data_IF_860365376733
#
_entry.id   IF_860365376733
#
_cell.length_a   1.000
_cell.length_b   1.000
_cell.length_c   1.000
_cell.angle_alpha   90.00
_cell.angle_beta   90.00
_cell.angle_gamma   90.00
#
_symmetry.space_group_name_H-M   'P 1'
#
loop_
_entity.id
_entity.type
_entity.pdbx_description
1 polymer ?
#
# COMPACT_ATOMS: atom_id res chain seq x y z
N UNK A 1 -61.36 -43.62 0.09
CA UNK A 1 -60.38 -43.78 -0.84
C UNK A 1 -60.31 -41.74 -0.46
N UNK A 2 -59.17 -41.87 0.76
CA UNK A 2 -58.96 -40.36 0.95
C UNK A 2 -57.75 -39.88 0.28
N UNK A 3 -57.68 -39.16 -0.28
CA UNK A 3 -56.56 -38.25 -1.35
C UNK A 3 -55.89 -37.59 0.02
N UNK A 4 -54.42 -37.66 0.17
CA UNK A 4 -53.50 -37.03 1.20
C UNK A 4 -53.30 -36.01 0.05
N UNK A 5 -53.64 -34.45 0.20
CA UNK A 5 -52.74 -33.66 -0.21
C UNK A 5 -51.54 -33.25 0.17
N UNK A 6 -50.42 -33.39 0.08
CA UNK A 6 -49.42 -32.90 0.44
C UNK A 6 -48.74 -31.62 0.38
N UNK A 7 -49.08 -30.68 0.89
CA UNK A 7 -48.84 -29.17 1.12
C UNK A 7 -47.11 -29.41 1.32
N UNK A 8 -46.17 -29.42 -0.11
CA UNK A 8 -44.56 -29.07 0.27
C UNK A 8 -44.54 -27.35 0.16
N UNK A 9 -44.27 -27.13 1.80
CA UNK A 9 -44.07 -25.71 2.15
C UNK A 9 -42.54 -25.44 2.11
N UNK A 10 -41.90 -25.33 -0.11
CA UNK A 10 -40.52 -24.91 -0.05
C UNK A 10 -40.53 -23.49 0.87
N UNK A 11 -39.59 -23.73 2.08
CA UNK A 11 -39.00 -22.94 2.61
C UNK A 11 -37.70 -22.32 1.45
N UNK A 12 -37.94 -21.53 0.51
CA UNK A 12 -36.99 -21.00 0.26
C UNK A 12 -35.94 -20.09 1.24
N UNK A 13 -34.61 -20.65 1.63
CA UNK A 13 -33.91 -19.81 2.01
C UNK A 13 -33.19 -19.10 1.29
N UNK A 14 -33.64 -17.58 0.96
CA UNK A 14 -32.95 -16.80 0.60
C UNK A 14 -31.98 -16.34 1.27
N UNK A 15 -30.97 -17.15 0.75
CA UNK A 15 -29.91 -16.28 1.18
C UNK A 15 -29.88 -15.15 0.81
N UNK A 16 -29.82 -14.17 1.44
CA UNK A 16 -29.06 -12.72 1.28
C UNK A 16 -27.98 -13.19 0.52
N UNK A 17 -27.53 -12.91 -0.30
CA UNK A 17 -25.80 -13.29 -0.37
C UNK A 17 -25.57 -11.52 0.02
N UNK A 18 -25.13 -11.90 1.15
CA UNK A 18 -24.14 -10.23 1.46
C UNK A 18 -23.28 -10.17 0.31
N UNK A 19 -23.30 -9.33 -0.36
CA UNK A 19 -22.56 -8.55 -1.56
C UNK A 19 -20.96 -8.20 -0.67
N UNK A 20 -20.56 -8.70 0.36
CA UNK A 20 -19.31 -7.95 1.20
C UNK A 20 -17.79 -7.70 0.39
N UNK A 21 -18.14 -8.62 -0.92
CA UNK A 21 -16.45 -8.19 -1.22
C UNK A 21 -16.72 -7.57 -2.88
N UNK A 22 -18.11 -7.09 -3.15
CA UNK A 22 -18.34 -6.08 -4.27
C UNK A 22 -17.86 -4.22 -4.14
N UNK A 23 -16.96 -4.05 -5.27
CA UNK A 23 -16.41 -2.98 -4.95
C UNK A 23 -17.52 -2.15 -4.30
N UNK A 24 -17.27 -1.06 -3.12
CA UNK A 24 -18.02 -0.25 -2.76
C UNK A 24 -18.88 0.48 -3.32
N UNK A 25 -19.90 0.23 -3.13
CA UNK A 25 -20.92 1.32 -4.44
C UNK A 25 -21.65 2.09 -3.17
N UNK A 26 -20.98 3.47 -3.25
CA UNK A 26 -21.34 4.78 -2.60
C UNK A 26 -22.16 4.87 -3.56
N UNK A 27 -23.58 5.42 -2.31
CA UNK A 27 -25.06 5.82 -2.80
C UNK A 27 -24.59 7.18 -3.56
N UNK A 28 -23.44 8.10 -3.31
CA UNK A 28 -22.88 9.42 -3.63
C UNK A 28 -22.05 9.05 -4.74
N UNK A 29 -21.94 10.05 -5.67
CA UNK A 29 -20.73 10.59 -6.39
C UNK A 29 -20.19 11.79 -6.29
N UNK A 30 -19.20 12.39 -5.91
CA UNK A 30 -18.34 13.68 -6.44
C UNK A 30 -18.15 13.02 -7.38
N UNK A 31 -18.43 14.80 -8.23
CA UNK A 31 -17.23 15.08 -9.22
C UNK A 31 -16.25 16.41 -8.80
N UNK A 32 -15.18 16.76 -8.95
CA UNK A 32 -14.47 17.78 -8.92
C UNK A 32 -13.41 18.13 -10.09
N UNK A 33 -13.96 19.37 -10.79
CA UNK A 33 -13.44 19.79 -11.94
C UNK A 33 -12.86 21.18 -11.86
N UNK A 34 -11.56 21.12 -11.37
CA UNK A 34 -10.17 22.51 -11.56
C UNK A 34 -10.39 23.23 -12.85
N UNK A 35 -10.55 24.11 -13.04
CA UNK A 35 -10.31 25.29 -14.08
C UNK A 35 -9.07 24.65 -14.79
N UNK A 36 -7.95 24.34 -14.34
CA UNK A 36 -6.84 23.54 -15.03
C UNK A 36 -6.94 22.29 -15.61
N UNK A 37 -7.04 21.70 -16.68
CA UNK A 37 -7.06 20.15 -16.69
C UNK A 37 -5.40 19.21 -15.71
N UNK A 38 -4.97 19.93 -15.50
CA UNK A 38 -3.29 19.21 -14.74
C UNK A 38 -3.35 19.59 -13.62
N UNK A 39 -4.45 20.58 -12.90
CA UNK A 39 -4.40 20.92 -11.59
C UNK A 39 -3.19 21.99 -11.23
N UNK A 40 -2.93 22.05 -11.61
CA UNK A 40 -1.39 23.27 -11.55
C UNK A 40 -1.84 24.30 -11.89
N UNK A 41 -1.76 25.30 -11.12
CA UNK A 41 -1.05 26.93 -11.25
C UNK A 41 -0.25 27.12 -10.51
N UNK A 42 0.40 28.39 -11.51
CA UNK A 42 1.73 29.26 -11.05
C UNK A 42 0.61 30.19 -9.72
N UNK A 43 2.14 30.04 -8.58
CA UNK A 43 2.20 30.80 -7.60
C UNK A 43 1.58 32.35 -8.03
N UNK A 44 0.68 32.83 -7.27
CA UNK A 44 -0.25 33.81 -7.68
C UNK A 44 -1.62 34.02 -8.20
N UNK A 45 -1.61 32.90 -9.12
CA UNK A 45 -2.79 32.60 -10.10
C UNK A 45 -4.15 32.17 -9.08
N UNK A 46 -5.11 32.72 -9.90
CA UNK A 46 -6.09 32.18 -8.75
C UNK A 46 -6.78 30.88 -9.22
N UNK A 47 -6.87 29.76 -8.34
CA UNK A 47 -7.67 28.55 -8.92
C UNK A 47 -9.15 28.40 -8.70
N UNK A 48 -10.40 27.74 -9.18
CA UNK A 48 -11.25 27.76 -9.07
C UNK A 48 -11.83 26.01 -9.10
N UNK A 49 -13.02 25.77 -8.71
CA UNK A 49 -13.14 24.51 -9.05
C UNK A 49 -14.80 24.16 -9.28
N UNK A 50 -14.88 23.24 -10.24
CA UNK A 50 -16.58 23.20 -10.42
C UNK A 50 -16.95 21.53 -9.41
N UNK A 51 -17.71 21.97 -8.67
CA UNK A 51 -17.93 20.91 -8.01
C UNK A 51 -19.31 20.01 -8.43
N UNK A 52 -19.61 19.01 -8.60
CA UNK A 52 -20.68 18.26 -8.63
C UNK A 52 -21.06 17.34 -7.98
N UNK A 53 -22.28 17.42 -7.50
CA UNK A 53 -23.08 15.70 -6.56
C UNK A 53 -23.93 15.12 -7.18
N UNK A 54 -23.88 14.06 -7.04
CA UNK A 54 -24.91 12.85 -7.40
C UNK A 54 -25.34 12.02 -6.13
N UNK A 55 -26.51 11.68 -6.32
CA UNK A 55 -26.86 10.48 -5.27
C UNK A 55 -27.72 9.56 -6.52
N UNK A 56 -27.46 8.17 -6.19
CA UNK A 56 -27.92 7.31 -7.00
C UNK A 56 -27.74 7.75 -8.62
N UNK A 57 -26.78 8.28 -8.75
CA UNK A 57 -26.24 8.91 -10.01
C UNK A 57 -27.44 10.42 -10.66
N UNK A 58 -28.24 10.78 -10.04
CA UNK A 58 -29.13 11.87 -10.23
C UNK A 58 -28.41 13.07 -9.38
N UNK A 59 -28.30 14.27 -10.69
CA UNK A 59 -27.92 15.61 -9.83
C UNK A 59 -28.46 15.84 -8.41
N UNK A 60 -28.52 16.39 -7.61
CA UNK A 60 -28.98 16.98 -6.04
C UNK A 60 -28.30 18.55 -5.59
N UNK A 61 -29.81 18.98 -5.30
CA UNK A 61 -29.11 20.44 -5.10
C UNK A 61 -29.09 19.95 -3.81
N UNK A 62 -28.21 20.75 -3.14
CA UNK A 62 -27.68 20.27 -1.59
C UNK A 62 -27.01 21.72 -0.91
N UNK A 63 -26.97 21.64 -0.15
CA UNK A 63 -25.65 22.91 0.54
C UNK A 63 -24.61 21.63 0.61
N UNK A 64 -23.45 22.84 0.06
CA UNK A 64 -21.97 21.68 0.42
C UNK A 64 -21.38 22.82 1.25
N UNK A 65 -21.23 22.60 2.64
CA UNK A 65 -19.82 23.13 3.47
C UNK A 65 -18.26 22.79 3.45
N UNK A 66 -17.68 23.95 2.99
CA UNK A 66 -16.36 23.64 2.10
C UNK A 66 -15.59 24.14 3.36
N UNK A 67 -14.42 23.75 3.14
CA UNK A 67 -12.86 24.50 4.11
C UNK A 67 -11.55 24.39 3.47
N UNK A 68 -11.34 25.19 3.15
CA UNK A 68 -10.08 25.34 2.64
C UNK A 68 -8.92 25.60 3.42
N UNK A 69 -7.55 25.21 2.79
CA UNK A 69 -6.30 25.41 3.76
C UNK A 69 -5.20 24.88 2.90
N UNK A 70 -4.05 25.29 3.47
CA UNK A 70 -2.48 24.09 3.13
C UNK A 70 -2.77 23.14 3.52
N UNK A 71 -2.21 22.31 2.49
CA UNK A 71 -1.92 20.83 2.69
C UNK A 71 -1.74 20.42 4.09
N UNK A 72 -2.43 19.63 4.63
CA UNK A 72 -1.77 18.98 5.94
C UNK A 72 -2.43 20.34 7.32
N UNK A 73 -2.38 21.29 6.86
CA UNK A 73 -2.68 22.22 8.10
C UNK A 73 -4.02 22.68 8.40
N UNK A 74 -4.77 23.52 9.38
CA UNK A 74 -5.99 23.53 9.60
C UNK A 74 -6.05 24.64 8.30
N UNK A 75 -7.75 24.58 8.12
CA UNK A 75 -8.37 25.40 7.45
C UNK A 75 -7.95 27.01 7.77
N UNK A 76 -7.62 27.64 6.91
CA UNK A 76 -7.52 29.04 7.30
C UNK A 76 -9.09 30.08 6.42
N UNK A 77 -9.58 29.30 5.53
CA UNK A 77 -10.91 30.12 5.10
C UNK A 77 -11.90 28.95 5.10
N UNK A 78 -13.33 29.01 5.26
CA UNK A 78 -14.40 28.34 5.18
C UNK A 78 -15.52 28.86 4.64
N UNK A 79 -16.28 28.61 4.13
CA UNK A 79 -17.50 28.91 3.39
C UNK A 79 -18.80 27.83 3.13
N UNK A 80 -19.85 28.50 2.64
CA UNK A 80 -20.77 27.34 2.24
C UNK A 80 -21.26 27.37 0.46
N UNK A 81 -21.92 26.72 0.12
CA UNK A 81 -22.02 26.55 -1.77
C UNK A 81 -23.66 25.63 -1.79
N UNK A 82 -24.36 26.67 -2.35
CA UNK A 82 -25.62 25.69 -2.17
C UNK A 82 -25.51 25.32 -3.92
N UNK A 83 -25.67 23.77 -4.41
CA UNK A 83 -25.55 23.11 -5.86
C UNK A 83 -26.96 23.47 -6.25
N UNK A 84 -27.39 23.67 -7.91
CA UNK A 84 -28.19 23.92 -8.44
C UNK A 84 -28.08 23.10 -9.78
N UNK A 85 -29.04 21.99 -9.72
CA UNK A 85 -28.53 21.09 -10.57
C UNK A 85 -27.60 20.09 -9.89
N UNK A 86 -27.09 19.75 -8.90
CA UNK A 86 -25.63 18.94 -8.36
C UNK A 86 -24.67 19.65 -8.50
N UNK A 87 -24.89 21.18 -9.25
CA UNK A 87 -23.13 21.54 -9.70
C UNK A 87 -22.82 22.64 -8.80
N UNK A 88 -22.26 23.33 -8.94
CA UNK A 88 -21.55 24.75 -8.37
C UNK A 88 -20.30 25.02 -8.14
N UNK A 89 -19.66 26.27 -8.09
CA UNK A 89 -17.66 26.35 -7.84
C UNK A 89 -17.35 27.39 -6.95
N UNK A 90 -16.85 26.83 -6.56
CA UNK A 90 -15.80 27.29 -5.20
C UNK A 90 -14.34 27.76 -5.78
N UNK A 91 -14.39 29.11 -5.52
CA UNK A 91 -13.03 30.08 -5.38
C UNK A 91 -12.09 29.44 -4.60
N UNK A 92 -10.80 28.69 -5.04
CA UNK A 92 -9.83 28.35 -4.00
C UNK A 92 -8.95 29.44 -3.75
N UNK A 93 -9.10 30.30 -4.49
CA UNK A 93 -7.55 31.47 -3.91
C UNK A 93 -6.45 31.26 -4.43
N UNK A 94 -5.87 31.68 -4.01
CA UNK A 94 -4.30 31.55 -4.75
C UNK A 94 -3.01 31.23 -3.89
N UNK A 95 -2.06 31.00 -3.88
CA UNK A 95 -0.96 30.61 -3.01
C UNK A 95 0.47 31.54 -3.49
N UNK A 96 1.20 32.54 -2.53
CA UNK A 96 1.96 33.49 -2.58
C UNK A 96 3.36 32.44 -2.69
N UNK A 97 3.46 30.93 -2.28
CA UNK A 97 4.78 30.19 -2.10
C UNK A 97 4.04 28.55 -2.96
N UNK A 98 5.10 28.09 -3.58
CA UNK A 98 4.67 27.22 -3.55
C UNK A 98 4.41 26.06 -3.09
N UNK A 99 3.32 24.91 -3.25
CA UNK A 99 2.74 24.19 -2.45
C UNK A 99 1.49 23.40 -3.37
N UNK A 100 0.43 23.08 -1.93
CA UNK A 100 -1.07 22.39 -2.54
C UNK A 100 -1.87 22.98 -2.00
N UNK A 101 -3.02 23.55 -1.93
CA UNK A 101 -3.79 24.19 -1.17
C UNK A 101 -5.29 22.74 -1.75
N UNK A 102 -5.76 22.30 -0.38
CA UNK A 102 -7.10 21.58 -0.33
C UNK A 102 -8.24 22.01 0.10
N UNK A 103 -9.17 21.48 -0.70
CA UNK A 103 -10.69 22.01 -0.27
C UNK A 103 -11.50 20.62 0.10
N UNK A 104 -11.72 21.02 1.34
CA UNK A 104 -12.47 19.93 1.95
C UNK A 104 -13.76 20.17 2.07
N UNK A 105 -14.61 19.53 1.57
CA UNK A 105 -15.94 19.64 0.76
C UNK A 105 -17.00 18.44 2.09
N UNK A 106 -18.19 19.30 2.62
CA UNK A 106 -18.81 18.38 3.29
C UNK A 106 -20.42 18.79 2.90
N UNK A 107 -21.22 17.61 2.53
CA UNK A 107 -22.71 17.94 2.31
C UNK A 107 -23.07 16.63 3.31
N UNK A 108 -24.72 17.10 3.55
CA UNK A 108 -26.14 16.45 4.15
C UNK A 108 -26.98 15.71 3.46
N UNK A 109 -27.09 14.78 2.46
CA UNK A 109 -28.54 14.46 2.23
C UNK A 109 -28.71 13.12 2.63
N UNK A 110 -30.32 13.52 3.01
CA UNK A 110 -31.13 12.53 3.70
C UNK A 110 -30.75 11.43 4.72
N UNK A 111 -30.42 12.62 5.38
CA UNK A 111 -29.54 12.76 7.19
C UNK A 111 -28.56 12.22 6.99
N UNK A 112 -27.62 11.70 5.70
CA UNK A 112 -26.62 10.99 5.77
C UNK A 112 -25.51 11.93 5.64
N UNK A 113 -23.80 12.45 6.39
CA UNK A 113 -22.77 13.22 6.14
C UNK A 113 -22.02 12.78 5.12
N UNK A 114 -21.60 13.51 3.48
CA UNK A 114 -20.70 12.59 2.61
C UNK A 114 -19.66 13.91 2.87
N UNK A 115 -18.62 13.15 3.03
CA UNK A 115 -17.19 14.14 2.58
C UNK A 115 -16.35 13.97 1.08
N UNK A 116 -15.73 14.78 0.79
CA UNK A 116 -14.78 14.64 -0.14
C UNK A 116 -13.91 15.41 -0.06
N UNK A 117 -12.86 15.64 -0.69
CA UNK A 117 -11.67 16.49 -1.07
C UNK A 117 -11.05 16.79 -2.51
N UNK A 118 -10.31 17.97 -2.45
CA UNK A 118 -9.94 18.80 -4.07
C UNK A 118 -8.48 19.29 -3.60
N UNK A 119 -7.39 18.98 -4.10
CA UNK A 119 -6.39 19.52 -4.05
C UNK A 119 -5.81 19.95 -5.74
N UNK A 120 -5.33 20.93 -5.04
CA UNK A 120 -4.50 21.92 -6.25
C UNK A 120 -3.20 22.12 -5.83
N UNK A 121 -2.19 21.90 -6.77
CA UNK A 121 -1.02 22.51 -6.99
C UNK A 121 -0.93 23.41 -7.53
N UNK A 122 0.29 24.63 -6.27
CA UNK A 122 1.37 25.77 -6.99
C UNK A 122 2.14 25.73 -7.15
N UNK A 123 2.66 25.57 -8.16
CA UNK A 123 4.02 25.69 -8.39
C UNK A 123 4.95 24.54 -7.69
N UNK A 124 4.45 23.19 -8.24
CA UNK A 124 5.05 22.27 -6.94
C UNK A 124 6.30 21.98 -7.54
N UNK A 125 6.75 22.10 -9.01
CA UNK A 125 7.97 21.91 -9.27
C UNK A 125 9.09 22.58 -8.54
N UNK A 126 9.00 23.81 -7.68
CA UNK A 126 9.43 24.83 -6.99
C UNK A 126 9.63 24.72 -5.80
N UNK A 127 8.60 23.58 -5.24
CA UNK A 127 8.86 22.78 -3.67
C UNK A 127 10.45 22.68 -3.49
N UNK A 128 10.84 23.27 -2.30
CA UNK A 128 12.23 22.68 -1.84
C UNK A 128 12.17 21.70 -0.61
N UNK A 129 12.89 20.41 -0.44
CA UNK A 129 13.35 19.59 0.60
C UNK A 129 12.91 20.34 1.73
N UNK A 130 12.30 20.17 2.97
CA UNK A 130 12.39 20.71 3.89
C UNK A 130 13.69 19.94 4.62
N UNK A 131 14.47 19.32 4.99
CA UNK A 131 15.87 18.63 4.98
C UNK A 131 15.94 18.07 3.78
N UNK A 132 17.71 18.47 4.32
CA UNK A 132 18.72 18.13 3.01
C UNK A 132 19.35 16.71 3.35
N UNK A 133 19.96 15.81 2.20
CA UNK A 133 20.07 14.82 1.86
C UNK A 133 21.64 15.20 2.94
N UNK A 134 21.96 14.17 4.16
CA UNK A 134 22.92 14.22 4.66
C UNK A 134 24.23 14.23 3.85
N UNK A 135 25.54 14.82 3.93
CA UNK A 135 26.32 14.80 3.00
C UNK A 135 26.82 13.18 2.50
N UNK A 136 27.12 12.28 4.20
CA UNK A 136 27.78 11.16 4.10
C UNK A 136 26.92 10.30 3.21
N UNK A 137 25.50 10.26 3.24
CA UNK A 137 24.59 9.35 2.59
C UNK A 137 24.52 8.21 1.69
N UNK A 138 25.77 8.84 0.85
CA UNK A 138 25.74 7.70 -0.13
C UNK A 138 26.90 6.94 -0.19
N UNK A 139 28.04 7.43 0.59
CA UNK A 139 29.13 6.90 1.32
C UNK A 139 28.86 6.18 2.75
N UNK A 140 27.41 6.32 3.12
CA UNK A 140 27.35 5.23 4.39
C UNK A 140 26.54 4.24 3.63
N UNK A 141 25.95 4.49 2.53
CA UNK A 141 25.07 3.55 1.69
C UNK A 141 26.11 2.71 0.92
N UNK A 142 26.87 2.93 0.59
CA UNK A 142 27.56 2.31 0.17
C UNK A 142 28.79 1.43 1.08
N UNK A 143 29.21 1.98 2.23
CA UNK A 143 30.26 1.20 3.08
C UNK A 143 29.02 -0.11 3.82
N UNK A 144 27.74 0.74 4.48
CA UNK A 144 27.12 -0.72 4.64
C UNK A 144 26.86 -1.32 3.53
N UNK A 145 26.62 -1.87 2.63
CA UNK A 145 26.52 -2.72 1.24
C UNK A 145 28.23 -3.55 0.92
N UNK A 146 29.20 -3.12 1.48
CA UNK A 146 30.34 -3.53 1.20
C UNK A 146 30.67 -4.33 2.97
N UNK A 147 30.26 -3.26 3.90
CA UNK A 147 29.68 -4.53 4.71
C UNK A 147 29.29 -5.74 4.53
N UNK A 148 27.73 -6.03 4.44
CA UNK A 148 27.15 -6.92 3.87
C UNK A 148 28.30 -7.67 2.57
N UNK A 149 28.65 -7.34 1.76
CA UNK A 149 29.14 -8.30 0.93
C UNK A 149 30.57 -9.01 1.07
N UNK A 150 30.93 -8.73 2.31
CA UNK A 150 31.93 -9.73 3.35
C UNK A 150 31.33 -10.65 3.45
N UNK A 151 29.78 -10.91 3.64
CA UNK A 151 29.62 -12.18 4.29
C UNK A 151 29.01 -12.70 2.68
N UNK A 152 29.14 -14.05 2.70
CA UNK A 152 28.36 -14.57 1.45
C UNK A 152 27.19 -15.29 1.42
N UNK A 153 26.64 -15.25 1.04
CA UNK A 153 24.87 -15.44 0.22
C UNK A 153 24.88 -17.33 0.78
N UNK A 154 23.84 -16.39 1.86
CA UNK A 154 23.40 -18.00 2.70
C UNK A 154 21.97 -18.34 2.79
N UNK A 155 21.51 -18.96 2.34
CA UNK A 155 19.73 -19.47 2.38
C UNK A 155 19.18 -20.64 2.73
N UNK A 156 18.63 -21.23 2.79
CA UNK A 156 17.68 -22.49 2.76
C UNK A 156 16.47 -22.18 2.07
N UNK A 157 16.28 -23.23 1.25
CA UNK A 157 14.84 -23.51 0.54
C UNK A 157 13.96 -25.06 0.90
N UNK A 158 12.96 -24.55 1.23
CA UNK A 158 12.16 -25.64 1.54
C UNK A 158 10.65 -25.57 0.78
N UNK A 159 10.51 -26.92 -0.23
CA UNK A 159 9.21 -26.84 -0.83
C UNK A 159 8.38 -26.91 0.22
N UNK A 160 6.78 -26.06 -0.40
CA UNK A 160 5.70 -26.19 0.79
C UNK A 160 5.03 -26.85 -0.47
N UNK A 161 4.36 -28.01 -0.51
CA UNK A 161 3.77 -28.62 -0.96
C UNK A 161 2.18 -28.35 -0.69
N UNK A 162 1.86 -27.91 0.28
CA UNK A 162 0.51 -27.36 0.43
C UNK A 162 0.41 -25.83 -0.52
N UNK A 163 1.26 -25.61 -0.62
CA UNK A 163 1.31 -24.03 -1.75
C UNK A 163 1.57 -24.21 -3.12
N UNK A 164 1.55 -25.45 -3.54
CA UNK A 164 2.41 -25.74 -4.71
C UNK A 164 1.12 -26.45 -5.17
N UNK A 165 1.53 -26.01 -7.03
CA UNK A 165 0.63 -27.04 -7.87
C UNK A 165 1.26 -27.37 -9.40
N UNK A 166 0.55 -27.95 -9.91
CA UNK A 166 0.95 -28.49 -11.09
C UNK A 166 2.05 -27.03 -11.99
N UNK A 167 1.43 -25.77 -11.85
CA UNK A 167 1.75 -24.56 -12.49
C UNK A 167 2.81 -24.23 -11.83
N UNK A 168 3.25 -24.03 -10.79
CA UNK A 168 3.57 -22.81 -9.89
C UNK A 168 4.29 -23.92 -8.44
N UNK A 169 5.84 -23.77 -8.51
CA UNK A 169 6.10 -24.36 -6.98
C UNK A 169 6.34 -23.13 -6.02
N UNK A 170 6.20 -23.63 -5.05
CA UNK A 170 6.49 -22.48 -3.65
C UNK A 170 7.35 -22.77 -2.56
N UNK A 171 8.31 -22.18 -2.47
CA UNK A 171 9.58 -22.14 -2.01
C UNK A 171 9.32 -21.66 -0.27
N UNK A 172 8.97 -22.13 0.87
CA UNK A 172 9.75 -21.39 2.05
C UNK A 172 11.37 -20.67 2.08
N UNK A 173 11.82 -19.59 2.22
CA UNK A 173 12.82 -19.39 1.67
C UNK A 173 13.35 -18.47 3.24
N UNK A 174 14.22 -19.16 3.68
CA UNK A 174 15.25 -18.32 4.82
C UNK A 174 16.28 -17.77 4.43
N UNK A 175 16.44 -16.35 4.26
CA UNK A 175 17.66 -15.79 3.46
C UNK A 175 18.44 -15.11 5.10
N UNK A 176 19.53 -15.51 5.25
CA UNK A 176 20.42 -15.03 6.13
C UNK A 176 21.16 -13.56 5.85
N UNK A 177 21.09 -12.35 6.66
CA UNK A 177 21.92 -11.33 6.25
C UNK A 177 22.93 -11.14 6.64
N UNK A 178 23.49 -11.47 7.90
CA UNK A 178 24.99 -11.57 7.80
C UNK A 178 25.18 -12.75 8.71
N UNK A 179 26.52 -13.35 9.10
CA UNK A 179 26.86 -14.49 9.82
C UNK A 179 25.97 -15.20 10.36
N UNK A 180 24.65 -15.39 9.70
CA UNK A 180 23.99 -16.34 10.30
C UNK A 180 23.04 -16.14 11.48
N UNK A 181 23.61 -14.98 12.24
CA UNK A 181 22.97 -13.64 13.03
C UNK A 181 21.40 -13.49 12.90
N UNK A 182 21.25 -12.74 11.68
CA UNK A 182 20.31 -12.32 11.45
C UNK A 182 19.45 -13.06 9.94
N UNK A 183 18.51 -13.48 9.82
CA UNK A 183 17.71 -14.05 8.86
C UNK A 183 16.27 -13.19 8.75
N UNK A 184 15.92 -13.58 7.51
CA UNK A 184 14.57 -12.93 6.85
C UNK A 184 14.41 -14.20 6.42
N UNK A 185 12.42 -14.25 6.10
CA UNK A 185 12.09 -15.50 5.58
C UNK A 185 10.89 -14.65 4.40
N UNK A 186 10.43 -15.65 3.79
CA UNK A 186 9.85 -15.50 2.49
C UNK A 186 9.39 -16.54 1.76
N UNK A 187 8.20 -16.51 1.10
CA UNK A 187 7.41 -16.99 0.46
C UNK A 187 8.38 -17.00 -1.39
N UNK A 188 8.83 -17.71 -1.91
CA UNK A 188 9.46 -18.07 -3.14
C UNK A 188 8.60 -18.68 -3.97
N UNK A 189 7.30 -17.93 -4.88
CA UNK A 189 6.66 -18.79 -5.98
C UNK A 189 7.64 -18.44 -7.55
N UNK A 190 7.45 -19.63 -8.28
CA UNK A 190 8.16 -20.07 -9.42
C UNK A 190 7.40 -20.82 -10.69
N UNK A 191 7.15 -20.43 -11.32
CA UNK A 191 6.99 -21.26 -12.41
C UNK A 191 7.43 -22.66 -12.91
N UNK A 192 6.47 -23.74 -12.36
CA UNK A 192 7.01 -25.24 -12.67
C UNK A 192 7.66 -25.43 -14.13
N UNK A 193 7.25 -24.87 -15.35
CA UNK A 193 7.96 -24.81 -16.25
C UNK A 193 9.49 -24.31 -16.25
N UNK A 194 10.29 -25.37 -17.07
CA UNK A 194 11.43 -24.81 -17.12
C UNK A 194 11.87 -23.45 -17.77
N UNK A 195 12.58 -22.58 -17.31
CA UNK A 195 12.56 -21.62 -18.12
C UNK A 195 13.52 -20.02 -17.42
N UNK A 196 13.56 -19.08 -18.07
CA UNK A 196 14.09 -17.77 -18.04
C UNK A 196 13.17 -16.73 -17.23
N UNK A 197 13.04 -16.34 -16.27
CA UNK A 197 11.89 -15.32 -16.06
C UNK A 197 12.63 -14.11 -14.62
N UNK A 198 11.28 -13.03 -15.31
CA UNK A 198 12.00 -11.67 -14.29
C UNK A 198 11.78 -12.00 -12.75
N UNK A 199 12.40 -11.43 -12.30
CA UNK A 199 12.11 -11.59 -10.63
C UNK A 199 11.31 -10.27 -9.66
N UNK A 200 10.43 -10.77 -8.78
CA UNK A 200 10.14 -9.68 -8.56
C UNK A 200 10.04 -9.91 -6.59
N UNK A 201 10.54 -8.76 -5.98
CA UNK A 201 11.13 -8.94 -4.47
C UNK A 201 9.64 -8.20 -4.13
N UNK A 202 9.32 -7.96 -3.33
CA UNK A 202 8.06 -8.02 -2.24
C UNK A 202 8.55 -7.51 -0.86
N UNK A 203 8.58 -6.33 -0.47
CA UNK A 203 8.73 -6.09 0.89
C UNK A 203 7.53 -5.73 1.47
N UNK A 204 7.18 -5.84 2.53
CA UNK A 204 5.65 -5.84 3.38
C UNK A 204 5.81 -3.73 3.58
N UNK A 205 4.69 -3.50 4.10
CA UNK A 205 4.44 -2.20 4.60
C UNK A 205 4.54 -2.69 5.94
N UNK A 206 4.45 -1.55 6.79
CA UNK A 206 4.63 -1.33 8.34
C UNK A 206 3.79 -2.01 8.76
N UNK A 207 4.55 -2.48 9.96
CA UNK A 207 3.95 -3.23 11.13
C UNK A 207 4.70 -4.87 11.68
N UNK A 208 4.39 -5.52 12.46
CA UNK A 208 4.64 -6.40 12.85
C UNK A 208 4.13 -7.81 12.19
N UNK A 209 4.25 -8.32 11.39
CA UNK A 209 3.26 -8.88 10.52
C UNK A 209 3.83 -10.72 9.80
N UNK A 210 3.43 -11.85 9.82
CA UNK A 210 4.20 -12.60 8.92
C UNK A 210 3.09 -12.99 7.88
N UNK A 211 3.21 -13.56 6.80
CA UNK A 211 3.04 -14.34 5.55
C UNK A 211 1.83 -14.63 5.83
N UNK A 212 0.67 -14.85 5.99
CA UNK A 212 -0.31 -15.65 6.16
C UNK A 212 -1.01 -16.64 4.96
N UNK A 213 -0.68 -15.60 3.76
CA UNK A 213 -1.54 -15.94 2.46
C UNK A 213 -0.57 -16.22 1.38
N UNK A 214 0.56 -16.97 0.87
CA UNK A 214 1.69 -16.75 0.03
C UNK A 214 1.29 -17.00 -1.46
N UNK A 215 -0.34 -17.78 -1.38
CA UNK A 215 -0.84 -17.92 -2.49
C UNK A 215 -1.95 -16.98 -3.24
N UNK A 216 -2.33 -15.97 -2.36
CA UNK A 216 -3.12 -15.21 -2.79
C UNK A 216 -2.93 -14.05 -4.24
N UNK A 217 -1.25 -14.04 -4.33
CA UNK A 217 -0.83 -13.41 -5.75
C UNK A 217 0.11 -14.36 -6.99
N UNK A 218 -0.26 -15.93 -6.22
CA UNK A 218 0.26 -16.65 -7.31
C UNK A 218 0.38 -16.60 -8.89
N UNK A 219 -0.92 -15.50 -9.44
CA UNK A 219 -0.92 -15.18 -10.45
C UNK A 219 0.29 -14.41 -11.52
N UNK A 220 1.10 -13.99 -10.12
CA UNK A 220 2.74 -13.52 -10.73
C UNK A 220 3.82 -14.72 -11.48
N UNK A 221 3.59 -15.97 -10.78
CA UNK A 221 4.47 -16.66 -11.27
C UNK A 221 3.76 -17.90 -12.40
N UNK A 222 2.19 -17.93 -12.07
CA UNK A 222 1.52 -18.10 -13.40
C UNK A 222 1.72 -18.15 -14.79
N UNK A 223 1.94 -16.65 -14.68
CA UNK A 223 2.13 -15.64 -15.74
C UNK A 223 3.43 -15.25 -16.13
N UNK A 224 4.39 -16.60 -15.39
CA UNK A 224 5.74 -16.20 -16.13
C UNK A 224 7.10 -15.11 -14.99
N UNK A 225 6.30 -15.04 -13.79
CA UNK A 225 7.66 -14.06 -12.95
C UNK A 225 7.92 -14.68 -11.73
N UNK A 226 8.97 -14.92 -11.38
CA UNK A 226 9.11 -15.89 -9.67
C UNK A 226 9.51 -14.30 -8.75
N UNK A 227 8.28 -14.52 -7.46
CA UNK A 227 8.07 -13.80 -6.97
C UNK A 227 8.59 -13.81 -5.26
N UNK A 228 8.69 -12.99 -4.84
CA UNK A 228 9.50 -13.31 -3.38
C UNK A 228 8.81 -12.26 -2.69
N UNK A 229 7.27 -13.29 -1.66
CA UNK A 229 7.25 -12.08 -0.80
C UNK A 229 7.80 -12.38 0.74
N UNK A 230 8.29 -11.41 0.80
CA UNK A 230 9.13 -10.87 2.04
C UNK A 230 9.03 -10.88 3.56
N UNK A 231 9.30 -11.00 4.56
CA UNK A 231 9.05 -10.45 5.94
C UNK A 231 10.22 -9.54 6.44
N UNK A 232 10.66 -8.72 7.20
CA UNK A 232 11.80 -8.09 7.19
C UNK A 232 12.29 -7.65 8.77
N UNK A 233 11.17 -8.85 9.85
CA UNK A 233 11.87 -8.56 10.92
C UNK A 233 12.53 -10.00 11.69
N UNK A 234 12.43 -10.86 10.82
CA UNK A 234 13.03 -12.40 11.23
C UNK A 234 11.90 -13.56 11.39
N UNK A 235 10.85 -13.12 10.98
CA UNK A 235 9.66 -13.87 11.68
C UNK A 235 9.36 -14.73 11.34
N UNK A 236 9.86 -16.31 11.45
CA UNK A 236 9.08 -17.59 10.35
C UNK A 236 7.88 -17.36 10.13
N UNK A 237 7.21 -17.37 8.89
CA UNK A 237 5.47 -17.42 8.76
C UNK A 237 5.04 -18.77 9.21
N UNK A 238 5.90 -19.81 9.41
CA UNK A 238 5.16 -20.94 9.81
C UNK A 238 4.80 -21.35 11.67
N UNK A 239 5.78 -20.22 11.92
CA UNK A 239 5.27 -20.50 13.77
C UNK A 239 4.37 -20.48 14.21
N UNK A 240 4.04 -20.54 15.45
CA UNK A 240 2.50 -20.73 15.65
C UNK A 240 1.98 -19.35 16.31
N UNK A 241 0.68 -19.14 16.54
CA UNK A 241 -0.10 -17.98 16.81
C UNK A 241 0.45 -17.36 18.57
N UNK A 242 0.87 -18.43 19.37
CA UNK A 242 1.42 -18.34 20.64
C UNK A 242 2.94 -17.57 20.47
N UNK A 243 3.69 -17.88 19.40
CA UNK A 243 5.34 -17.84 19.23
C UNK A 243 5.35 -16.19 18.48
N UNK A 244 3.74 -15.79 17.98
CA UNK A 244 3.92 -14.66 16.87
C UNK A 244 3.22 -13.65 18.09
N UNK A 245 2.25 -14.10 19.11
CA UNK A 245 2.19 -12.73 20.34
C UNK A 245 3.13 -12.68 20.88
N UNK A 246 3.70 -13.61 21.52
CA UNK A 246 5.38 -13.25 22.62
C UNK A 246 6.54 -12.91 21.40
N UNK A 247 6.51 -12.81 20.39
CA UNK A 247 7.45 -11.85 19.37
C UNK A 247 6.88 -10.84 19.43
N UNK A 248 5.35 -10.44 19.23
CA UNK A 248 4.65 -9.15 19.04
C UNK A 248 4.84 -8.46 20.43
N UNK A 249 5.23 -8.91 21.31
CA UNK A 249 4.78 -8.39 22.62
C UNK A 249 6.34 -7.84 22.96
N UNK A 250 7.27 -8.36 22.45
CA UNK A 250 8.58 -8.19 22.40
C UNK A 250 8.89 -6.85 22.04
N UNK A 251 8.30 -6.58 21.01
CA UNK A 251 8.16 -5.32 19.99
C UNK A 251 7.26 -4.31 20.53
N UNK A 252 6.99 -4.15 21.93
CA UNK A 252 6.15 -3.46 22.96
C UNK A 252 4.13 -3.52 22.46
N UNK A 253 3.73 -4.53 21.40
CA UNK A 253 2.85 -4.26 21.02
C UNK A 253 2.89 -3.15 20.11
N UNK A 254 3.63 -2.57 19.80
CA UNK A 254 3.56 -1.37 19.12
C UNK A 254 3.88 -1.57 17.32
N UNK A 255 3.13 -1.51 16.76
CA UNK A 255 3.00 -1.54 15.28
C UNK A 255 4.37 -0.97 14.67
N UNK A 256 4.71 0.11 14.94
CA UNK A 256 5.39 0.76 14.44
C UNK A 256 6.87 1.30 15.31
N UNK A 257 6.97 0.39 16.82
CA UNK A 257 8.11 0.81 17.47
C UNK A 257 9.03 0.48 16.79
N UNK A 258 9.45 -0.16 15.56
CA UNK A 258 11.19 -0.69 15.41
C UNK A 258 11.12 0.42 14.36
N UNK A 259 10.60 1.41 14.09
CA UNK A 259 10.91 2.78 13.00
C UNK A 259 11.92 3.40 13.96
N UNK A 260 11.72 3.57 15.59
CA UNK A 260 12.33 4.66 16.02
C UNK A 260 13.63 3.78 17.01
N UNK A 261 13.78 2.16 16.93
CA UNK A 261 15.03 1.86 17.46
C UNK A 261 16.03 2.25 16.60
N UNK A 262 16.99 2.80 17.62
CA UNK A 262 18.46 3.43 17.85
C UNK A 262 18.51 4.22 16.27
N UNK A 263 17.09 5.06 16.54
CA UNK A 263 16.90 6.37 15.18
C UNK A 263 18.38 7.76 15.44
N UNK A 264 18.46 7.32 16.71
CA UNK A 264 19.92 8.51 17.43
C UNK A 264 21.07 7.65 16.54
N UNK A 265 21.42 6.72 16.31
CA UNK A 265 22.55 5.76 15.83
C UNK A 265 22.23 4.98 14.36
N UNK A 266 22.98 6.13 13.40
CA UNK A 266 22.68 5.35 11.94
C UNK A 266 23.08 4.05 11.52
N UNK A 267 24.73 3.81 12.60
CA UNK A 267 24.98 2.55 11.85
C UNK A 267 24.43 1.35 13.03
N UNK A 268 23.66 1.65 14.06
CA UNK A 268 22.89 0.56 14.26
C UNK A 268 21.34 0.88 14.58
N UNK A 269 20.89 1.77 13.60
CA UNK A 269 19.39 1.73 13.22
C UNK A 269 18.82 0.65 12.78
N UNK A 270 17.81 0.68 13.25
CA UNK A 270 16.79 -0.98 12.74
C UNK A 270 16.73 -1.11 11.53
N UNK A 271 16.62 -0.06 10.76
CA UNK A 271 16.09 -0.07 9.04
C UNK A 271 17.24 -0.16 8.14
N UNK A 272 18.43 0.50 8.90
CA UNK A 272 19.39 0.22 7.83
C UNK A 272 19.85 -2.09 7.68
N UNK A 273 19.15 -2.61 8.80
CA UNK A 273 19.23 -3.77 8.40
C UNK A 273 18.21 -4.70 7.50
N UNK A 274 16.94 -3.25 7.57
CA UNK A 274 16.11 -4.40 6.73
C UNK A 274 16.16 -3.63 5.58
N UNK A 275 16.93 -2.43 5.53
CA UNK A 275 17.46 -2.36 4.11
C UNK A 275 18.57 -2.95 3.40
N UNK A 276 19.23 -3.35 4.12
CA UNK A 276 20.48 -5.01 3.86
C UNK A 276 19.83 -6.03 3.79
N UNK A 277 18.56 -6.46 4.36
CA UNK A 277 18.37 -7.70 3.76
C UNK A 277 17.31 -7.73 2.47
N UNK A 278 16.97 -6.36 2.13
CA UNK A 278 16.18 -6.21 1.19
C UNK A 278 17.42 -6.39 -0.62
N UNK A 279 18.42 -5.57 -0.13
CA UNK A 279 19.47 -5.75 -0.84
C UNK A 279 19.84 -7.56 -0.43
N UNK A 280 19.69 -8.46 0.07
CA UNK A 280 20.54 -9.57 0.44
C UNK A 280 19.46 -10.45 -0.43
N UNK A 281 17.83 -10.04 -0.16
CA UNK A 281 17.01 -10.82 -1.03
C UNK A 281 16.76 -10.37 -2.72
N UNK A 282 17.57 -9.27 -2.98
CA UNK A 282 18.11 -9.34 -4.38
C UNK A 282 19.20 -10.41 -4.81
N UNK A 283 20.17 -10.23 -4.40
CA UNK A 283 21.59 -11.13 -4.16
C UNK A 283 21.16 -12.54 -4.31
N UNK A 284 20.11 -13.12 -3.77
CA UNK A 284 19.19 -14.23 -3.83
C UNK A 284 18.16 -14.49 -4.96
N UNK A 285 17.99 -13.56 -5.51
CA UNK A 285 17.30 -14.13 -6.51
C UNK A 285 17.21 -13.74 -7.48
N UNK A 286 18.67 -12.80 -8.10
CA UNK A 286 19.65 -12.97 -9.10
C UNK A 286 20.93 -14.10 -9.41
N UNK A 287 20.61 -14.85 -8.11
CA UNK A 287 21.31 -15.83 -8.20
C UNK A 287 20.70 -17.30 -8.67
N UNK A 288 19.51 -17.12 -8.51
CA UNK A 288 18.49 -18.26 -9.07
C UNK A 288 18.83 -18.64 -10.09
N UNK A 289 19.20 -20.17 -10.73
CA UNK A 289 19.56 -20.79 -12.37
C UNK A 289 18.15 -19.76 -13.07
N UNK A 290 16.74 -19.67 -12.84
CA UNK A 290 15.95 -19.43 -13.41
C UNK A 290 15.47 -17.76 -13.52
N UNK A 291 16.54 -17.33 -12.90
CA UNK A 291 16.65 -16.03 -13.38
C UNK A 291 16.84 -15.72 -15.04
N UNK A 292 16.35 -14.59 -15.80
CA UNK A 292 16.68 -13.83 -17.06
C UNK A 292 17.91 -13.39 -17.08
N UNK A 293 18.78 -12.96 -15.88
CA UNK A 293 19.79 -12.02 -16.02
C UNK A 293 19.45 -10.78 -16.43
N UNK A 294 18.43 -9.93 -16.36
CA UNK A 294 18.00 -8.41 -16.50
C UNK A 294 16.91 -8.21 -15.60
N UNK A 295 15.49 -8.87 -15.75
CA UNK A 295 14.59 -8.21 -15.11
C UNK A 295 14.47 -8.16 -13.38
N UNK A 296 14.79 -7.21 -13.04
CA UNK A 296 14.25 -7.31 -11.06
C UNK A 296 13.54 -6.30 -11.43
N UNK A 297 12.15 -6.63 -10.30
CA UNK A 297 11.21 -5.55 -10.32
C UNK A 297 10.99 -5.67 -8.84
N UNK A 298 11.09 -4.85 -8.23
CA UNK A 298 10.75 -4.39 -6.61
C UNK A 298 8.77 -3.92 -6.85
N UNK A 299 8.41 -4.38 -5.96
CA UNK A 299 6.86 -4.08 -5.74
C UNK A 299 6.50 -3.94 -4.40
N UNK A 300 6.11 -2.47 -3.99
CA UNK A 300 5.77 -2.31 -2.53
C UNK A 300 4.61 -1.60 -1.97
N UNK A 301 4.39 -1.52 -0.87
CA UNK A 301 2.92 -0.34 -0.52
C UNK A 301 3.22 0.06 0.85
N UNK A 302 2.93 1.09 1.00
CA UNK A 302 3.26 2.26 2.13
C UNK A 302 4.54 2.69 2.83
N UNK A 303 5.26 1.44 3.62
CA UNK A 303 6.27 1.14 3.83
C UNK A 303 7.67 1.18 3.08
#
# INVERSE_FOLDING_TARGET
MRLLLLLFVGIQFVTLARAENYPYRSDVLWVTVPDKADWLYRTGEKAKVEIQFYKYGIPRDVEVSYELGYDMLPAHDKGKLVLKNGRGVIALGTMKEPGFLDCRLTAVADGKTYKHHVKVGFSPEKLKPYTQLPADFTEFRKRAKEELAQYPLTFTMKKVEKYSSDEVNCYLVKLYVNNKKQAVYGYLTMPVKPGKYPVVICPPGAGIKTIKEPMKRIYYAQNGLIRLEMEIHGLNPEMSEDEFAEVSRAFNGAENGYLTNNLDDKDNYYMKRVYLACVRAVDFLTSLPEWDGKNVIAQGGSQ
#
